data_IF_864501810648
#
_entry.id   IF_864501810648
#
_cell.length_a   1.000
_cell.length_b   1.000
_cell.length_c   1.000
_cell.angle_alpha   90.00
_cell.angle_beta   90.00
_cell.angle_gamma   90.00
#
_symmetry.space_group_name_H-M   'P 1'
#
loop_
_entity.id
_entity.type
_entity.pdbx_description
1 polymer ?
#
# COMPACT_ATOMS: atom_id res chain seq x y z
N UNK A 1 16.98 10.19 -9.18
CA UNK A 1 16.93 8.82 -9.06
C UNK A 1 16.22 7.97 -8.11
N UNK A 2 15.60 7.69 -8.24
CA UNK A 2 14.72 6.70 -7.52
C UNK A 2 15.32 5.64 -6.48
N UNK A 3 15.48 5.12 -5.29
CA UNK A 3 16.57 4.17 -5.00
C UNK A 3 15.66 2.26 -5.35
N UNK A 4 16.43 1.58 -5.73
CA UNK A 4 16.23 0.36 -5.43
C UNK A 4 15.15 -0.07 -4.42
N UNK A 5 13.76 -0.56 -4.66
CA UNK A 5 13.09 -1.40 -3.92
C UNK A 5 13.75 -2.67 -3.46
N UNK A 6 13.55 -2.39 -1.92
CA UNK A 6 13.94 -3.62 -1.48
C UNK A 6 13.47 -4.96 -1.57
N UNK A 7 14.73 -5.71 -1.90
CA UNK A 7 14.50 -7.39 -3.30
C UNK A 7 13.24 -8.03 -2.86
N UNK A 8 12.81 -8.11 -1.56
CA UNK A 8 11.65 -8.82 -1.22
C UNK A 8 10.32 -7.93 -1.78
N UNK A 9 10.52 -6.75 -1.21
CA UNK A 9 9.20 -6.16 -2.14
C UNK A 9 8.69 -5.94 -3.03
N UNK A 10 10.19 -5.77 -3.96
CA UNK A 10 10.56 -5.65 -5.01
C UNK A 10 9.55 -7.23 -5.95
N UNK A 11 9.83 -8.13 -5.19
CA UNK A 11 9.86 -8.96 -5.49
C UNK A 11 8.21 -9.71 -5.46
N UNK A 12 7.56 -9.06 -4.08
CA UNK A 12 5.83 -9.20 -3.94
C UNK A 12 4.83 -8.18 -5.07
N UNK A 13 5.57 -7.10 -5.57
CA UNK A 13 5.30 -6.43 -6.43
C UNK A 13 5.13 -6.85 -7.76
N UNK A 14 6.76 -7.47 -8.25
CA UNK A 14 6.82 -7.72 -9.31
C UNK A 14 5.96 -8.99 -9.54
N UNK A 15 6.04 -9.92 -8.92
CA UNK A 15 5.10 -11.20 -8.54
C UNK A 15 3.57 -10.79 -9.07
N UNK A 16 2.97 -9.80 -9.00
CA UNK A 16 1.50 -9.65 -8.81
C UNK A 16 0.92 -9.96 -10.41
N UNK A 17 0.41 -11.05 -10.52
CA UNK A 17 0.07 -11.10 -11.83
C UNK A 17 -1.29 -9.99 -12.18
N UNK A 18 -2.31 -9.99 -11.31
CA UNK A 18 -3.49 -8.79 -11.72
C UNK A 18 -2.71 -7.46 -11.08
N UNK A 19 -1.36 -7.08 -10.68
CA UNK A 19 -0.99 -5.88 -9.95
C UNK A 19 -1.22 -5.66 -8.52
N UNK A 20 -0.63 -4.78 -8.14
CA UNK A 20 -0.98 -4.37 -6.85
C UNK A 20 -1.86 -3.21 -6.42
N UNK A 21 -2.29 -2.95 -5.58
CA UNK A 21 -3.10 -1.77 -4.87
C UNK A 21 -2.17 -1.75 -3.87
N UNK A 22 -2.07 -0.09 -3.53
CA UNK A 22 -1.57 0.29 -2.53
C UNK A 22 -2.25 0.66 -1.50
N UNK A 23 -2.60 0.63 0.19
CA UNK A 23 -3.52 1.22 0.70
C UNK A 23 -2.57 1.89 1.43
N UNK A 24 -2.73 3.18 1.70
CA UNK A 24 -2.25 3.98 2.74
C UNK A 24 -3.13 5.23 3.68
N UNK A 25 -2.94 5.03 4.62
CA UNK A 25 -3.49 6.30 5.65
C UNK A 25 -2.85 6.87 5.92
N UNK A 26 -2.49 8.57 5.48
CA UNK A 26 -1.01 9.04 5.88
C UNK A 26 -1.11 9.43 7.54
N UNK A 27 -0.27 10.41 7.72
CA UNK A 27 0.57 10.39 8.96
C UNK A 27 -0.33 10.94 9.95
N UNK A 28 -1.99 11.68 9.89
CA UNK A 28 -3.21 11.77 10.32
C UNK A 28 -3.61 10.85 11.15
N UNK A 29 -3.40 9.34 10.54
CA UNK A 29 -3.58 8.24 10.68
C UNK A 29 -3.18 7.48 11.62
N UNK A 30 -3.16 7.27 12.73
CA UNK A 30 -2.90 6.46 14.16
C UNK A 30 -3.25 5.20 13.61
N UNK A 31 -2.61 4.05 13.64
CA UNK A 31 -3.52 2.54 13.51
C UNK A 31 -3.87 1.93 14.73
N UNK A 32 -3.69 2.15 15.47
CA UNK A 32 -4.20 2.35 16.58
C UNK A 32 -5.68 2.76 16.93
N UNK A 33 -5.60 3.67 16.34
CA UNK A 33 -7.32 3.99 16.27
C UNK A 33 -8.34 3.66 15.32
N UNK A 34 -7.93 3.01 14.44
CA UNK A 34 -8.57 1.69 13.90
C UNK A 34 -9.40 0.86 14.33
N UNK A 35 -10.64 0.56 14.75
CA UNK A 35 -11.12 -0.49 15.63
C UNK A 35 -11.08 -1.77 14.81
N UNK A 36 -10.67 -2.22 15.87
CA UNK A 36 -10.42 -4.20 15.24
C UNK A 36 -11.58 -4.45 13.86
N UNK A 37 -12.72 -4.17 14.19
CA UNK A 37 -13.78 -4.77 13.41
C UNK A 37 -13.56 -4.11 11.76
N UNK A 38 -13.50 -2.72 12.24
CA UNK A 38 -12.96 -1.87 10.84
C UNK A 38 -11.54 -2.28 10.20
N UNK A 39 -10.76 -3.10 10.46
CA UNK A 39 -9.60 -3.20 10.17
C UNK A 39 -10.00 -4.60 9.23
N UNK A 40 -10.77 -5.47 10.18
CA UNK A 40 -10.89 -7.17 9.65
C UNK A 40 -11.79 -6.52 8.64
N UNK A 41 -12.73 -5.99 8.37
CA UNK A 41 -13.55 -5.87 7.60
C UNK A 41 -12.75 -5.33 6.08
N UNK A 42 -11.60 -4.56 6.35
CA UNK A 42 -10.87 -4.40 4.95
C UNK A 42 -10.05 -5.44 4.81
N UNK A 43 -9.57 -5.95 5.50
CA UNK A 43 -8.60 -7.40 5.32
C UNK A 43 -9.88 -8.48 4.67
N UNK A 44 -10.67 -8.33 4.64
CA UNK A 44 -11.91 -9.28 4.12
C UNK A 44 -12.52 -9.43 2.62
N UNK A 45 -12.55 -7.18 2.77
CA UNK A 45 -12.46 -6.96 1.11
C UNK A 45 -11.01 -7.28 0.19
N UNK A 46 -10.23 -7.08 1.29
CA UNK A 46 -8.73 -6.95 0.24
C UNK A 46 -8.42 -8.95 -0.08
N UNK A 47 -9.12 -9.67 1.01
CA UNK A 47 -8.68 -10.74 0.49
C UNK A 47 -9.56 -11.92 -0.79
N UNK A 48 -10.83 -10.32 -0.97
CA UNK A 48 -11.82 -11.38 -2.54
C UNK A 48 -11.00 -10.60 -3.51
N UNK A 49 -9.97 -9.97 -3.62
CA UNK A 49 -8.90 -8.97 -4.86
C UNK A 49 -8.04 -10.36 -5.19
N UNK A 50 -8.48 -10.48 -6.44
CA UNK A 50 -6.97 -11.21 -7.31
C UNK A 50 -5.76 -10.57 -7.26
N UNK A 51 -5.98 -9.18 -7.57
CA UNK A 51 -4.76 -8.16 -6.88
C UNK A 51 -3.57 -8.40 -5.38
N UNK A 52 -2.56 -7.96 -5.77
CA UNK A 52 -2.32 -8.36 -4.73
C UNK A 52 -1.79 -6.48 -3.43
N UNK A 53 -2.32 -6.69 -2.46
CA UNK A 53 -2.49 -5.36 -1.12
C UNK A 53 -1.54 -5.41 -0.92
N UNK A 54 -0.88 -4.13 -1.35
CA UNK A 54 0.46 -3.69 -0.19
C UNK A 54 -0.60 -2.48 0.49
N UNK A 55 -0.22 -3.03 1.90
CA UNK A 55 -0.96 -2.01 3.05
C UNK A 55 0.02 -1.68 3.47
N UNK A 56 0.25 -0.03 4.12
CA UNK A 56 1.08 0.93 4.71
C UNK A 56 0.77 0.52 6.34
N UNK A 57 1.28 0.00 7.22
CA UNK A 57 0.30 -0.45 8.26
C UNK A 57 2.04 -0.17 9.65
N UNK A 58 2.05 0.92 10.67
CA UNK A 58 3.25 0.91 11.56
C UNK A 58 2.88 0.55 12.71
N UNK A 59 1.41 -0.19 12.97
CA UNK A 59 1.25 -1.23 14.40
C UNK A 59 1.59 -2.38 14.62
N UNK A 60 1.00 -3.15 15.07
CA UNK A 60 1.12 -4.49 15.69
C UNK A 60 0.80 -4.95 14.48
N UNK A 61 1.54 -6.44 13.91
CA UNK A 61 1.17 -7.38 12.79
C UNK A 61 0.00 -8.21 13.26
N UNK A 62 -0.74 -7.88 12.22
CA UNK A 62 -1.99 -8.57 12.10
C UNK A 62 -1.80 -9.76 11.07
N UNK A 63 -2.90 -10.86 11.33
CA UNK A 63 -2.45 -12.01 10.44
C UNK A 63 -3.78 -11.52 9.33
N UNK A 64 -2.73 -11.80 7.92
CA UNK A 64 -3.37 -11.72 6.82
C UNK A 64 -3.18 -13.05 5.78
N UNK A 65 -4.38 -12.60 4.60
CA UNK A 65 -4.11 -13.49 3.65
C UNK A 65 -3.33 -13.60 2.71
N UNK A 66 -2.86 -14.39 1.96
CA UNK A 66 -1.39 -14.51 1.22
C UNK A 66 -1.50 -13.11 0.13
N UNK A 67 -2.41 -12.54 -0.38
CA UNK A 67 -2.34 -11.63 -1.25
C UNK A 67 -2.55 -9.81 -0.64
N UNK A 68 -2.33 -10.16 1.06
CA UNK A 68 -2.56 -8.68 1.81
C UNK A 68 -0.61 -9.20 2.55
N UNK A 69 -0.08 -8.30 2.21
CA UNK A 69 1.15 -7.69 2.96
C UNK A 69 1.46 -6.24 3.43
N UNK A 70 1.52 -6.53 4.83
CA UNK A 70 1.61 -5.40 5.70
C UNK A 70 2.82 -5.20 5.47
N UNK A 71 3.43 -3.40 5.65
CA UNK A 71 4.33 -2.70 5.73
C UNK A 71 4.33 -1.80 6.36
N UNK A 72 5.83 -1.82 7.59
CA UNK A 72 5.35 -0.54 8.54
C UNK A 72 6.10 0.68 7.73
N UNK A 73 7.34 0.29 7.10
CA UNK A 73 7.87 1.34 5.73
C UNK A 73 7.89 1.39 4.12
N UNK A 74 7.88 2.16 3.64
CA UNK A 74 7.40 2.11 2.31
C UNK A 74 8.35 3.23 1.58
N UNK A 75 8.82 2.70 0.75
CA UNK A 75 9.61 3.78 -0.15
C UNK A 75 8.57 4.07 -0.98
N UNK A 76 7.70 5.21 -0.52
CA UNK A 76 6.48 5.69 -1.45
C UNK A 76 6.90 6.00 -3.19
N UNK A 77 7.97 7.23 -3.17
CA UNK A 77 7.83 7.42 -4.50
C UNK A 77 8.44 6.47 -5.62
N UNK A 78 9.09 5.58 -5.28
CA UNK A 78 9.65 3.39 -5.83
C UNK A 78 8.31 3.02 -5.98
N UNK A 79 7.37 3.13 -5.34
CA UNK A 79 6.38 2.19 -5.25
C UNK A 79 5.47 2.33 -6.33
N UNK A 80 5.17 3.95 -5.96
CA UNK A 80 4.30 4.40 -7.17
C UNK A 80 5.15 4.35 -8.58
N UNK A 81 6.39 4.80 -8.95
CA UNK A 81 6.68 4.79 -9.90
C UNK A 81 6.79 3.23 -10.56
N UNK A 82 6.11 2.17 -10.02
CA UNK A 82 6.62 0.49 -10.29
C UNK A 82 5.37 0.21 -11.28
N UNK A 83 5.40 -0.26 -12.45
CA UNK A 83 4.75 -0.62 -13.67
C UNK A 83 3.63 -1.74 -12.98
N UNK A 84 3.75 -2.26 -12.05
CA UNK A 84 2.78 -3.43 -11.68
C UNK A 84 1.89 -2.59 -10.45
N UNK A 85 2.03 -1.43 -10.08
CA UNK A 85 1.03 -0.78 -9.41
C UNK A 85 -0.14 -0.22 -10.31
N UNK A 86 -1.40 -0.45 -9.96
CA UNK A 86 -2.56 -0.24 -10.32
C UNK A 86 -3.62 0.95 -9.92
N UNK A 87 -3.07 0.70 -8.28
CA UNK A 87 -4.21 1.66 -7.62
C UNK A 87 -3.82 2.12 -6.41
N UNK A 88 -3.46 3.79 -6.35
CA UNK A 88 -3.33 4.19 -4.96
C UNK A 88 -4.42 4.76 -4.05
N UNK A 89 -5.05 3.77 -2.64
CA UNK A 89 -5.79 3.84 -2.00
C UNK A 89 -4.89 4.77 -0.76
N UNK A 90 -5.31 6.21 -1.03
CA UNK A 90 -4.38 6.96 0.11
C UNK A 90 -5.49 8.52 1.08
N UNK A 91 -5.35 8.04 1.90
CA UNK A 91 -6.17 9.28 2.46
C UNK A 91 -5.05 10.03 3.05
N UNK A 92 -4.45 11.13 2.31
CA UNK A 92 -3.62 12.13 2.78
C UNK A 92 -4.24 13.96 2.74
N UNK A 93 -3.74 14.03 4.01
CA UNK A 93 -4.02 15.31 4.18
C UNK A 93 -2.67 16.11 3.98
N UNK A 94 -3.19 16.68 2.62
CA UNK A 94 -1.83 17.68 1.90
C UNK A 94 -0.54 17.94 2.38
N UNK A 95 0.46 17.15 1.63
CA UNK A 95 1.83 17.73 0.93
C UNK A 95 2.27 16.50 0.35
N UNK A 96 2.25 15.53 -0.45
CA UNK A 96 2.61 14.79 -1.22
C UNK A 96 3.06 15.00 -3.03
N UNK A 97 3.19 16.69 -3.23
CA UNK A 97 3.79 16.61 -4.78
C UNK A 97 4.78 16.06 -4.96
N UNK A 98 4.47 14.86 -6.02
CA UNK A 98 5.03 14.17 -7.14
C UNK A 98 5.74 14.99 -7.71
N UNK A 99 6.89 15.61 -7.47
CA UNK A 99 7.71 16.65 -8.21
C UNK A 99 8.10 15.31 -9.19
N UNK A 100 7.63 15.22 -10.50
CA UNK A 100 8.33 14.59 -11.75
C UNK A 100 7.78 13.29 -12.02
N UNK A 101 6.27 12.85 -13.16
CA UNK A 101 6.28 11.53 -13.52
C UNK A 101 4.58 11.11 -12.97
N UNK A 102 3.73 11.18 -13.87
CA UNK A 102 2.95 11.05 -13.73
C UNK A 102 1.51 11.17 -12.86
N UNK A 103 0.63 11.84 -13.02
CA UNK A 103 -0.49 12.16 -12.17
C UNK A 103 -0.94 11.13 -11.04
N UNK A 104 -0.40 10.42 -10.65
CA UNK A 104 -1.01 9.55 -9.84
C UNK A 104 -2.21 10.60 -8.62
N UNK A 105 -3.46 10.54 -8.66
CA UNK A 105 -4.02 11.03 -8.09
C UNK A 105 -4.63 9.96 -7.10
N UNK A 106 -4.66 10.39 -5.87
CA UNK A 106 -5.43 9.43 -4.77
C UNK A 106 -7.08 9.26 -5.32
N UNK A 107 -7.46 8.20 -5.69
CA UNK A 107 -8.80 7.72 -5.98
C UNK A 107 -9.78 7.53 -5.29
#
# INVERSE_FOLDING_TARGET
PGRPLPDDLNKFISEAQHGVVLFSLGSIFNCQDMPEETRQAFIEAFSKLKQKVLWKWDCQKVDAPDNVRFEKWLPLQDVLAHPNLKVWICRETGNNRVEGGGDHKCN
#
